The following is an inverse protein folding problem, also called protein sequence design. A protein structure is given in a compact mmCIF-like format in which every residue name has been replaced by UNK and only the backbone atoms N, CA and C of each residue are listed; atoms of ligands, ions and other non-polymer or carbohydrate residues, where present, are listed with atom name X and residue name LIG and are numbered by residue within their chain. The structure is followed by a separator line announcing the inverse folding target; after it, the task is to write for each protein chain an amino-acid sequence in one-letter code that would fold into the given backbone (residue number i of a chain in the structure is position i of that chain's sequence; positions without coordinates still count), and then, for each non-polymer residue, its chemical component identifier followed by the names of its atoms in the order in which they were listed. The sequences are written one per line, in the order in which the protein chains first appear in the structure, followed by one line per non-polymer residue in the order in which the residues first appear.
data_IF_254726945843
#
_entry.id   IF_254726945843
#
_cell.length_a   1.000
_cell.length_b   1.000
_cell.length_c   1.000
_cell.angle_alpha   90.00
_cell.angle_beta   90.00
_cell.angle_gamma   90.00
#
_symmetry.space_group_name_H-M   'P 1'
#
loop_
_entity.id
_entity.type
_entity.pdbx_description
1 polymer ?
#
# COMPACT_ATOMS: atom_id res chain seq x y z
N UNK A 1 -18.16 4.14 -12.12
CA UNK A 1 -17.02 4.41 -11.52
C UNK A 1 -15.92 3.77 -11.44
N UNK A 2 -15.07 4.20 -12.43
CA UNK A 2 -13.62 3.30 -12.83
C UNK A 2 -12.39 3.95 -11.06
N UNK A 3 -12.91 2.98 -10.49
CA UNK A 3 -11.79 2.86 -9.31
C UNK A 3 -10.30 2.61 -9.71
N UNK A 4 -9.56 3.34 -9.59
CA UNK A 4 -8.24 2.80 -9.69
C UNK A 4 -7.86 1.36 -9.39
N UNK A 5 -7.08 1.03 -9.97
CA UNK A 5 -6.36 -0.60 -9.34
C UNK A 5 -5.41 0.01 -8.22
N UNK A 6 -5.84 -0.53 -7.21
CA UNK A 6 -5.61 -0.57 -6.18
C UNK A 6 -4.20 -1.85 -5.57
N UNK A 7 -3.15 -1.39 -5.69
CA UNK A 7 -1.84 -2.28 -5.27
C UNK A 7 -2.03 -2.11 -3.41
N UNK A 8 -1.40 -3.66 -3.25
CA UNK A 8 -1.90 -4.36 -1.50
C UNK A 8 -0.12 -4.90 -2.09
N UNK A 9 0.39 -4.95 -0.88
CA UNK A 9 1.97 -5.87 -0.54
C UNK A 9 1.61 -6.89 1.17
N UNK A 10 2.05 -7.78 1.03
CA UNK A 10 2.14 -9.01 1.89
C UNK A 10 3.41 -8.47 2.42
N UNK A 11 2.94 -7.98 3.77
CA UNK A 11 4.01 -7.20 4.99
C UNK A 11 4.43 -8.58 5.67
N UNK A 12 3.66 -9.61 6.38
CA UNK A 12 3.92 -10.20 7.25
C UNK A 12 2.60 -11.42 6.75
N UNK A 13 3.23 -12.28 6.89
CA UNK A 13 2.15 -13.65 6.30
C UNK A 13 2.04 -14.76 7.81
N UNK A 14 1.14 -15.24 7.96
CA UNK A 14 0.44 -15.40 9.49
C UNK A 14 0.55 -17.03 8.83
N UNK A 15 1.34 -18.26 8.72
CA UNK A 15 0.84 -19.38 8.13
C UNK A 15 0.20 -20.14 9.21
N UNK A 16 0.40 -19.84 10.44
CA UNK A 16 -0.58 -20.93 11.36
C UNK A 16 -1.96 -20.21 11.56
N UNK A 17 -2.25 -18.98 11.76
CA UNK A 17 -3.27 -18.29 11.70
C UNK A 17 -4.55 -18.07 10.18
N UNK A 18 -2.76 -18.68 8.96
CA UNK A 18 -4.06 -18.53 7.56
C UNK A 18 -4.49 -16.80 7.18
N UNK A 19 -3.88 -16.14 8.01
CA UNK A 19 -3.77 -14.49 8.07
C UNK A 19 -2.65 -13.71 7.27
N UNK A 20 -2.46 -12.99 6.02
CA UNK A 20 -1.90 -11.49 5.83
C UNK A 20 -2.14 -10.64 6.12
N UNK A 21 -1.08 -9.46 6.71
CA UNK A 21 -1.09 -8.43 6.90
C UNK A 21 -0.81 -7.88 5.44
N UNK A 22 -1.49 -6.77 4.86
CA UNK A 22 -1.37 -6.38 3.61
C UNK A 22 -1.37 -4.97 4.01
N UNK A 23 -0.65 -4.21 3.15
CA UNK A 23 0.14 -2.72 3.16
C UNK A 23 -0.69 -2.06 1.96
N UNK A 24 -1.45 -1.35 2.18
CA UNK A 24 -2.01 -0.70 0.84
C UNK A 24 -1.25 0.72 0.35
N UNK A 25 -1.63 1.06 -1.14
CA UNK A 25 -0.91 2.90 -1.29
C UNK A 25 -1.22 3.87 -1.10
N UNK A 26 -1.59 3.82 0.17
CA UNK A 26 -1.85 5.26 1.66
C UNK A 26 -1.16 4.79 2.63
N UNK A 27 -0.47 3.54 2.72
CA UNK A 27 0.30 3.02 3.66
C UNK A 27 -1.00 2.32 5.24
N UNK A 28 -1.65 2.07 4.53
CA UNK A 28 -3.00 1.21 5.82
C UNK A 28 -2.55 0.24 5.86
N UNK A 29 -2.66 -0.38 6.55
CA UNK A 29 -2.54 -2.34 6.93
C UNK A 29 -3.82 -2.50 7.19
N UNK A 30 -4.14 -3.91 6.47
CA UNK A 30 -5.19 -4.67 6.55
C UNK A 30 -4.79 -6.06 7.16
N UNK A 31 -5.81 -6.96 7.47
CA UNK A 31 -5.55 -8.71 7.97
C UNK A 31 -6.70 -9.08 6.76
N UNK A 32 -6.48 -9.64 5.86
CA UNK A 32 -6.88 -11.08 4.96
C UNK A 32 -6.41 -12.02 4.91
N UNK A 33 -7.61 -13.20 5.16
CA UNK A 33 -7.27 -14.78 4.68
C UNK A 33 -6.39 -14.78 3.48
N UNK A 34 -5.18 -15.63 4.09
CA UNK A 34 -4.23 -16.23 3.05
C UNK A 34 -4.43 -16.90 1.74
N UNK A 35 -5.97 -17.65 2.35
CA UNK A 35 -6.37 -18.53 1.22
C UNK A 35 -7.05 -17.38 0.04
N UNK A 36 -6.86 -16.09 -0.30
CA UNK A 36 -7.99 -15.29 -1.04
C UNK A 36 -6.30 -14.67 -2.15
N UNK A 37 -5.04 -15.01 -1.26
CA UNK A 37 -4.23 -14.39 -2.38
C UNK A 37 -3.57 -15.49 -2.73
N UNK A 38 -2.85 -15.56 -4.08
CA UNK A 38 -2.55 -17.04 -4.57
C UNK A 38 -1.45 -16.68 -4.76
N UNK A 39 -0.37 -17.82 -4.27
CA UNK A 39 0.93 -17.87 -3.99
C UNK A 39 1.79 -17.00 -3.11
N UNK A 40 0.37 -16.50 -1.93
CA UNK A 40 0.97 -15.87 -0.39
C UNK A 40 1.69 -16.46 0.14
N UNK A 41 3.38 -14.85 0.24
CA UNK A 41 4.09 -15.22 0.63
C UNK A 41 4.58 -13.49 1.23
N UNK A 42 5.40 -13.52 2.33
CA UNK A 42 6.01 -12.57 2.47
C UNK A 42 6.83 -11.86 1.39
N UNK A 43 6.41 -10.19 1.38
CA UNK A 43 7.05 -9.26 0.31
C UNK A 43 5.78 -9.55 -1.08
N UNK A 44 5.06 -10.34 -1.27
CA UNK A 44 4.20 -10.62 -2.43
C UNK A 44 3.43 -9.36 -2.21
N UNK A 45 3.18 -8.90 -3.93
CA UNK A 45 2.29 -7.92 -4.68
C UNK A 45 1.04 -8.11 -5.33
N UNK A 46 1.13 -7.27 -5.43
CA UNK A 46 -1.05 -7.97 -5.53
C UNK A 46 -1.66 -6.42 -6.40
N UNK A 47 -2.08 -7.04 -7.73
CA UNK A 47 -3.36 -5.84 -8.45
C UNK A 47 -4.50 -6.01 -7.79
N UNK A 48 -5.22 -5.24 -6.95
CA UNK A 48 -6.47 -5.42 -6.82
C UNK A 48 -7.64 -4.65 -7.59
N UNK A 49 -8.73 -5.20 -8.41
CA UNK A 49 -9.68 -4.89 -9.28
C UNK A 49 -11.22 -5.43 -8.40
N UNK A 50 -11.90 -4.52 -8.55
CA UNK A 50 -13.11 -4.79 -8.40
C UNK A 50 -14.40 -4.90 -9.15
N UNK A 51 -14.61 -6.29 -9.50
CA UNK A 51 -15.88 -6.35 -10.60
C UNK A 51 -16.68 -6.57 -10.40
N UNK A 52 -18.08 -6.23 -10.34
CA UNK A 52 -19.25 -7.00 -9.97
C UNK A 52 -19.45 -7.21 -8.47
N UNK A 53 -19.08 -6.65 -7.64
CA UNK A 53 -19.09 -6.69 -6.39
C UNK A 53 -18.07 -7.63 -5.98
N UNK A 54 -17.00 -8.44 -6.87
CA UNK A 54 -16.26 -9.42 -6.21
C UNK A 54 -14.28 -9.02 -6.49
N UNK A 55 -14.12 -8.83 -5.52
CA UNK A 55 -12.55 -8.47 -5.18
C UNK A 55 -11.69 -9.42 -5.95
N UNK A 56 -11.08 -9.40 -6.98
CA UNK A 56 -10.05 -10.33 -7.83
C UNK A 56 -8.49 -9.52 -7.45
N UNK A 57 -7.74 -10.81 -6.82
CA UNK A 57 -6.28 -10.28 -6.62
C UNK A 57 -5.61 -11.02 -8.09
N UNK A 58 -4.62 -10.17 -8.44
CA UNK A 58 -3.74 -10.69 -9.09
C UNK A 58 -2.26 -10.61 -8.82
N UNK A 59 -1.66 -11.81 -9.05
CA UNK A 59 0.08 -11.09 -8.69
C UNK A 59 0.60 -10.28 -9.25
N UNK A 60 1.37 -9.42 -9.12
CA UNK A 60 2.34 -7.99 -9.69
C UNK A 60 3.52 -8.18 -8.82
N UNK A 61 5.06 -8.19 -9.33
CA UNK A 61 6.14 -8.64 -8.71
C UNK A 61 6.63 -6.74 -8.93
N UNK A 62 6.23 -6.10 -9.48
CA UNK A 62 6.49 -4.70 -9.21
C UNK A 62 5.66 -3.96 -8.73
N UNK A 63 4.25 -4.19 -7.66
CA UNK A 63 3.02 -3.82 -6.99
C UNK A 63 4.14 -3.44 -5.61
N UNK A 64 5.15 -4.43 -5.10
CA UNK A 64 5.70 -3.82 -3.97
C UNK A 64 6.74 -2.75 -4.07
N UNK A 65 7.30 -2.39 -5.64
CA UNK A 65 8.27 -1.67 -5.82
C UNK A 65 7.41 -0.26 -6.11
N UNK A 66 6.49 -0.16 -6.76
CA UNK A 66 5.48 1.21 -6.84
C UNK A 66 4.94 1.58 -5.66
N UNK A 67 4.38 0.64 -5.06
CA UNK A 67 4.16 1.02 -3.89
C UNK A 67 4.74 1.82 -2.90
N UNK A 68 6.20 1.53 -2.82
CA UNK A 68 7.37 2.03 -1.99
C UNK A 68 7.88 3.07 -2.62
N UNK A 69 7.64 3.19 -4.03
CA UNK A 69 8.22 4.84 -4.99
C UNK A 69 6.89 5.19 -5.00
N UNK A 70 5.12 5.54 -4.85
CA UNK A 70 4.50 5.95 -4.12
C UNK A 70 5.06 6.97 -2.62
N UNK A 71 5.10 5.83 -1.32
CA UNK A 71 5.35 6.06 -0.46
C UNK A 71 6.02 7.08 -0.52
N UNK A 72 7.06 7.06 -1.35
CA UNK A 72 8.41 8.17 -1.18
C UNK A 72 8.13 9.52 -1.60
N UNK A 73 7.25 9.23 -2.81
CA UNK A 73 6.45 10.79 -3.34
C UNK A 73 6.00 11.06 -2.40
N UNK A 74 4.84 10.77 -1.45
CA UNK A 74 3.97 11.30 -0.67
C UNK A 74 4.67 12.04 0.65
N UNK A 75 5.99 10.78 1.26
CA UNK A 75 6.60 12.02 1.98
C UNK A 75 7.51 13.02 1.82
N UNK A 76 7.91 13.63 0.40
CA UNK A 76 8.05 14.46 -0.16
C UNK A 76 7.84 15.50 -0.25
N UNK A 77 6.32 15.18 -0.59
CA UNK A 77 4.98 16.32 -0.67
C UNK A 77 4.54 16.98 0.57
N UNK A 78 4.88 16.22 1.68
CA UNK A 78 4.62 16.55 3.12
C UNK A 78 5.78 17.46 3.92
N UNK A 79 7.34 17.28 2.84
CA UNK A 79 8.22 17.72 3.54
C UNK A 79 8.38 19.55 2.89
N UNK A 80 7.71 19.33 1.95
CA UNK A 80 8.14 21.15 0.98
C UNK A 80 6.92 22.00 1.68
N UNK A 81 5.81 21.56 2.74
CA UNK A 81 5.06 22.63 3.05
C UNK A 81 5.43 23.51 4.75
N UNK A 82 7.03 22.81 4.65
CA UNK A 82 7.27 23.54 6.57
C UNK A 82 8.50 24.33 6.04
N UNK A 83 8.63 25.23 5.39
CA UNK A 83 9.58 26.44 4.92
C UNK A 83 9.28 27.45 4.57
N UNK A 84 8.37 27.96 5.29
CA UNK A 84 8.12 29.75 4.91
C UNK A 84 7.13 30.17 6.61
N UNK A 85 7.88 29.98 7.65
CA UNK A 85 7.61 31.09 8.19
C UNK A 85 9.02 31.33 9.28
N UNK A 86 9.51 32.08 8.91
CA UNK A 86 10.24 33.17 10.19
C UNK A 86 9.60 34.61 10.66
N UNK A 87 8.57 33.94 11.86
CA UNK A 87 7.99 34.85 12.33
C UNK A 87 8.94 35.21 13.28
N UNK A 88 9.62 36.84 13.47
CA UNK A 88 10.28 37.32 14.70
C UNK A 88 11.80 37.39 14.45
N UNK A 89 12.22 38.38 14.85
CA UNK A 89 13.72 38.70 14.78
C UNK A 89 14.09 40.08 14.97
N UNK A 90 13.78 41.12 15.79
CA UNK A 90 14.30 42.17 16.75
C UNK A 90 15.55 42.66 15.53
N UNK A 91 15.49 44.53 14.95
CA UNK A 91 16.27 45.30 15.73
C UNK A 91 15.70 46.61 15.65
#
# INVERSE_FOLDING_TARGET
MNVPPELLVIDVLDEDAGLADVEDSRGRTYQLPAEWLPDAADGAGYRVTVQDGTVHFTPDEHAAAQLRERSKQTLLDFSDEHDDSPAGGRA
#
